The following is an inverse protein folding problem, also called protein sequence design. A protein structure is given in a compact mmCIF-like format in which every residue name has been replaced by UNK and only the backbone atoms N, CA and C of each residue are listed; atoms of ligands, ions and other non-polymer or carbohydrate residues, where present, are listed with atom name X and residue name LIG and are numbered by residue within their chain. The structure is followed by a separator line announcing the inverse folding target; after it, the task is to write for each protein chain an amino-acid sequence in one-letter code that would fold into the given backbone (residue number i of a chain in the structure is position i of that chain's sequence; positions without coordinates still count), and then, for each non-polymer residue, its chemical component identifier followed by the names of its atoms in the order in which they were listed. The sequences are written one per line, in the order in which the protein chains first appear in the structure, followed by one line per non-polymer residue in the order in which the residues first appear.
data_IF_986926893236
#
_entry.id   IF_986926893236
#
_cell.length_a   1.000
_cell.length_b   1.000
_cell.length_c   1.000
_cell.angle_alpha   90.00
_cell.angle_beta   90.00
_cell.angle_gamma   90.00
#
_symmetry.space_group_name_H-M   'P 1'
#
loop_
_entity.id
_entity.type
_entity.pdbx_description
1 polymer ?
#
# COMPACT_ATOMS: atom_id res chain seq x y z
N UNK A 1 -9.11 5.76 3.07
CA UNK A 1 -7.93 6.16 2.86
C UNK A 1 -7.95 6.61 4.60
N UNK A 2 -6.52 7.21 5.07
CA UNK A 2 -6.25 7.64 6.48
C UNK A 2 -5.95 8.84 5.86
N UNK A 3 -6.58 10.06 6.91
CA UNK A 3 -6.05 11.47 6.77
C UNK A 3 -4.31 11.55 6.79
N UNK A 4 -3.70 11.00 7.18
CA UNK A 4 -2.40 11.09 7.69
C UNK A 4 -1.44 10.57 6.51
N UNK A 5 -2.17 9.83 5.50
CA UNK A 5 -1.82 8.60 4.48
C UNK A 5 -1.77 9.91 3.44
N UNK A 6 -2.58 10.74 3.39
CA UNK A 6 -3.16 11.61 2.18
C UNK A 6 -2.07 12.49 2.78
N UNK A 7 -1.42 13.14 3.15
CA UNK A 7 -0.62 14.17 3.10
C UNK A 7 0.72 13.31 2.99
N UNK A 8 1.70 12.35 2.70
CA UNK A 8 2.23 11.82 2.32
C UNK A 8 2.44 11.94 0.88
N UNK A 9 1.18 11.71 0.57
CA UNK A 9 1.05 11.72 -0.67
C UNK A 9 1.19 12.79 -1.78
N UNK A 10 1.92 12.65 -2.84
CA UNK A 10 2.35 13.55 -3.91
C UNK A 10 1.74 13.19 -5.20
N UNK A 11 1.23 14.57 -6.37
CA UNK A 11 -0.12 14.49 -7.26
C UNK A 11 0.82 14.08 -8.33
N UNK A 12 0.95 13.06 -9.21
CA UNK A 12 1.73 12.72 -9.74
C UNK A 12 2.01 13.29 -11.19
N UNK A 13 1.02 13.80 -11.05
CA UNK A 13 1.28 15.23 -12.60
C UNK A 13 1.55 16.33 -12.36
N UNK A 14 1.82 16.51 -11.06
CA UNK A 14 2.36 17.94 -10.64
C UNK A 14 3.38 17.89 -9.55
N UNK A 15 3.25 17.07 -8.77
CA UNK A 15 3.90 16.57 -7.20
C UNK A 15 3.53 17.60 -6.07
N UNK A 16 2.58 18.05 -6.44
CA UNK A 16 1.35 19.36 -5.16
C UNK A 16 1.12 18.21 -4.26
N UNK A 17 0.84 18.49 -3.41
CA UNK A 17 0.25 17.87 -2.11
C UNK A 17 -1.21 17.90 -2.25
N UNK A 18 -2.01 17.10 -2.03
CA UNK A 18 -2.97 16.64 -1.91
C UNK A 18 -3.95 16.91 -0.62
N UNK A 19 -5.14 17.05 -0.83
CA UNK A 19 -6.36 17.03 -0.24
C UNK A 19 -7.49 16.28 -0.23
N UNK A 20 -8.32 15.72 0.83
CA UNK A 20 -9.19 15.15 0.03
C UNK A 20 -10.58 15.75 0.49
N UNK A 21 -11.34 15.92 -0.69
CA UNK A 21 -12.47 16.26 -0.59
C UNK A 21 -13.61 15.55 -0.80
N UNK A 22 -14.59 14.68 -0.58
CA UNK A 22 -15.67 13.87 -0.05
C UNK A 22 -14.72 12.14 -0.52
N UNK A 23 -15.03 12.14 -1.38
CA UNK A 23 -13.94 10.72 -2.13
C UNK A 23 -13.35 10.86 -3.23
N UNK A 24 -13.00 12.03 -3.07
CA UNK A 24 -11.79 12.58 -3.78
C UNK A 24 -10.32 13.18 -3.29
N UNK A 25 -9.19 12.99 -3.96
CA UNK A 25 -8.39 13.42 -3.73
C UNK A 25 -7.66 14.89 -4.72
N UNK A 26 -8.13 16.11 -3.99
CA UNK A 26 -7.06 16.91 -5.17
C UNK A 26 -5.71 17.50 -4.21
N UNK A 27 -5.14 17.73 -5.89
CA UNK A 27 -4.18 18.68 -5.62
C UNK A 27 -4.41 20.21 -6.07
N UNK A 28 -3.45 21.27 -5.64
CA UNK A 28 -3.56 22.49 -5.83
C UNK A 28 -4.08 22.78 -6.67
N UNK A 29 -3.81 22.01 -7.71
CA UNK A 29 -3.85 23.04 -10.08
C UNK A 29 -5.29 21.73 -9.81
N UNK A 30 -5.73 21.40 -9.16
CA UNK A 30 -6.94 20.44 -9.32
C UNK A 30 -6.79 18.95 -10.47
N UNK A 31 -5.77 18.63 -10.12
CA UNK A 31 -5.73 16.76 -10.76
C UNK A 31 -6.37 16.12 -9.42
N UNK A 32 -7.56 15.55 -9.59
CA UNK A 32 -8.57 14.99 -9.24
C UNK A 32 -8.44 13.27 -9.02
N UNK A 33 -8.09 12.51 -8.08
CA UNK A 33 -8.35 11.11 -7.57
C UNK A 33 -9.42 10.64 -7.12
N UNK A 34 -10.01 9.62 -7.15
CA UNK A 34 -11.12 9.38 -6.87
C UNK A 34 -10.48 8.51 -5.85
N UNK A 35 -10.66 8.36 -4.49
CA UNK A 35 -11.02 7.25 -3.18
C UNK A 35 -11.70 6.06 -3.54
N UNK A 36 -11.69 4.63 -4.09
CA UNK A 36 -12.39 3.64 -4.17
C UNK A 36 -12.82 3.33 -3.11
N UNK A 37 -14.49 2.46 -3.27
CA UNK A 37 -15.10 2.04 -2.07
C UNK A 37 -13.95 1.64 -0.93
N UNK A 38 -13.49 0.72 -1.54
CA UNK A 38 -12.14 -0.01 -0.84
C UNK A 38 -10.89 0.77 -0.11
N UNK A 39 -11.18 1.99 -0.41
CA UNK A 39 -10.01 2.58 0.47
C UNK A 39 -9.06 2.97 -0.47
N UNK A 40 -8.65 2.26 -1.66
CA UNK A 40 -7.41 2.53 -2.43
C UNK A 40 -7.60 3.63 -3.32
N UNK A 41 -6.78 4.41 -4.25
CA UNK A 41 -6.90 5.28 -5.13
C UNK A 41 -5.69 4.61 -6.21
N UNK A 42 -6.49 4.69 -7.48
CA UNK A 42 -5.90 4.66 -8.83
C UNK A 42 -4.61 6.16 -9.50
N UNK A 43 -3.56 5.96 -9.30
CA UNK A 43 -2.63 7.17 -9.63
C UNK A 43 -2.15 6.45 -10.89
N UNK A 44 -2.38 5.83 -11.88
CA UNK A 44 -1.90 4.74 -12.80
C UNK A 44 -3.17 4.59 -13.84
N UNK A 45 -4.20 5.27 -14.25
CA UNK A 45 -5.05 4.71 -14.55
C UNK A 45 -4.91 4.10 -16.32
N UNK A 46 -3.90 4.26 -16.54
CA UNK A 46 -3.17 4.08 -18.23
C UNK A 46 -2.25 2.62 -18.25
N UNK A 47 -2.00 2.30 -17.13
CA UNK A 47 -1.18 1.19 -16.62
C UNK A 47 -1.65 0.03 -17.43
N UNK A 48 -0.67 -0.25 -18.13
CA UNK A 48 -0.71 -1.89 -18.47
C UNK A 48 -1.96 -2.72 -17.76
N UNK A 49 -2.47 -3.77 -18.19
CA UNK A 49 -2.87 -4.70 -17.59
C UNK A 49 -1.92 -5.65 -17.02
N UNK A 50 -1.78 -6.26 -15.20
CA UNK A 50 -0.73 -6.84 -15.11
C UNK A 50 -0.92 -8.43 -16.08
N UNK A 51 -0.03 -9.06 -15.93
CA UNK A 51 0.16 -10.56 -16.25
C UNK A 51 0.14 -11.12 -14.83
N UNK A 52 -0.49 -10.43 -13.59
CA UNK A 52 -0.82 -11.35 -12.60
C UNK A 52 -2.20 -12.00 -12.89
N UNK A 53 -2.73 -13.02 -12.72
CA UNK A 53 -3.98 -13.25 -12.37
C UNK A 53 -4.69 -13.93 -11.08
N UNK A 54 -5.72 -14.02 -11.09
CA UNK A 54 -6.40 -13.82 -9.83
C UNK A 54 -5.97 -15.23 -9.31
N UNK A 55 -5.86 -16.65 -9.88
CA UNK A 55 -5.00 -17.50 -9.26
C UNK A 55 -3.63 -17.76 -9.10
N UNK A 56 -3.06 -16.73 -9.80
CA UNK A 56 -1.89 -16.42 -8.82
C UNK A 56 -1.70 -15.90 -7.42
N UNK A 57 -2.77 -15.13 -6.94
CA UNK A 57 -2.50 -14.29 -6.03
C UNK A 57 -3.70 -15.72 -4.76
N UNK A 58 -4.71 -16.50 -5.44
CA UNK A 58 -4.82 -17.15 -4.49
C UNK A 58 -4.05 -18.26 -4.09
N UNK A 59 -3.15 -18.97 -5.40
CA UNK A 59 -1.86 -19.55 -4.77
C UNK A 59 -0.84 -19.27 -3.73
N UNK A 60 -0.84 -17.60 -3.95
CA UNK A 60 -0.15 -16.86 -2.84
C UNK A 60 -0.80 -16.56 -1.57
N UNK A 61 -1.42 -16.89 -1.38
CA UNK A 61 -2.50 -16.49 -0.11
C UNK A 61 -2.17 -18.09 0.49
N UNK A 62 -2.40 -19.32 -0.14
CA UNK A 62 -2.17 -20.95 0.67
C UNK A 62 -1.00 -20.71 1.04
N UNK A 63 0.21 -19.80 0.25
CA UNK A 63 1.55 -20.10 0.57
C UNK A 63 1.85 -19.03 2.05
N UNK A 64 1.53 -18.01 1.84
CA UNK A 64 1.60 -17.08 2.83
C UNK A 64 0.70 -17.86 4.40
N UNK A 65 -0.47 -18.69 3.75
CA UNK A 65 -1.39 -19.14 5.18
C UNK A 65 -0.42 -20.23 5.28
N UNK A 66 0.29 -21.01 5.07
CA UNK A 66 0.88 -22.20 5.23
C UNK A 66 2.11 -21.32 5.66
N UNK A 67 2.99 -20.24 6.20
CA UNK A 67 4.29 -20.00 6.82
C UNK A 67 5.56 -19.91 6.02
N UNK A 68 5.27 -19.92 4.88
CA UNK A 68 6.00 -19.71 3.73
C UNK A 68 6.95 -18.44 3.94
N UNK A 69 6.72 -18.10 4.08
CA UNK A 69 7.06 -16.51 3.90
C UNK A 69 7.33 -15.65 5.49
N UNK A 70 6.66 -16.69 6.62
CA UNK A 70 6.92 -15.77 7.92
C UNK A 70 8.52 -15.66 8.03
N UNK A 71 9.13 -16.48 7.82
CA UNK A 71 10.72 -15.66 8.03
C UNK A 71 11.22 -14.94 7.87
N UNK A 72 10.70 -14.18 6.63
CA UNK A 72 11.16 -13.08 6.22
C UNK A 72 10.37 -12.09 6.44
N UNK A 73 8.98 -12.16 6.66
CA UNK A 73 8.72 -11.22 7.11
C UNK A 73 8.85 -10.78 8.89
N UNK A 74 9.62 -11.84 9.55
CA UNK A 74 10.45 -11.81 11.11
C UNK A 74 11.53 -10.81 10.74
N UNK A 75 12.02 -11.33 9.84
CA UNK A 75 13.64 -10.52 9.34
C UNK A 75 13.69 -9.24 9.15
N UNK A 76 12.52 -8.95 8.22
CA UNK A 76 12.29 -7.62 8.23
C UNK A 76 11.31 -6.62 9.42
N UNK A 77 10.54 -7.42 10.02
CA UNK A 77 10.47 -6.64 11.29
C UNK A 77 12.22 -6.48 11.97
N UNK A 78 12.55 -7.51 12.31
CA UNK A 78 14.05 -7.23 13.26
C UNK A 78 14.64 -6.08 13.01
N UNK A 79 14.93 -5.96 11.70
CA UNK A 79 15.21 -5.17 11.13
C UNK A 79 14.82 -3.66 10.80
N UNK A 80 13.74 -3.50 11.62
CA UNK A 80 12.93 -2.47 11.39
C UNK A 80 12.55 -1.90 12.46
N UNK A 81 13.08 -2.67 13.78
CA UNK A 81 13.02 -2.36 15.06
C UNK A 81 14.32 -1.60 15.19
N UNK A 82 15.08 -2.48 14.67
CA UNK A 82 16.61 -2.10 14.95
C UNK A 82 17.21 -0.43 14.45
N UNK A 83 16.83 -0.64 13.27
CA UNK A 83 17.24 0.62 12.68
C UNK A 83 16.14 1.78 12.47
N UNK A 84 14.38 1.13 13.03
CA UNK A 84 14.10 2.81 12.40
C UNK A 84 13.70 2.75 14.07
N UNK A 85 13.91 4.03 14.64
CA UNK A 85 13.73 4.83 15.95
C UNK A 85 12.71 5.45 16.49
N UNK A 86 11.95 5.88 15.00
CA UNK A 86 10.54 6.63 15.53
C UNK A 86 9.36 6.18 15.41
N UNK A 87 8.92 6.92 16.38
CA UNK A 87 8.08 6.04 17.72
C UNK A 87 6.48 5.75 16.77
N UNK A 88 5.93 6.76 15.78
CA UNK A 88 5.43 6.03 14.90
C UNK A 88 6.07 6.34 13.23
N UNK A 89 6.57 5.52 12.51
CA UNK A 89 7.31 5.12 11.36
C UNK A 89 6.23 5.29 10.37
N UNK A 90 6.55 5.83 9.13
CA UNK A 90 5.77 5.58 8.18
C UNK A 90 6.71 4.52 7.31
N UNK A 91 6.12 3.39 6.57
CA UNK A 91 6.35 2.32 6.17
C UNK A 91 5.65 2.04 4.77
N UNK A 92 6.45 2.42 3.58
CA UNK A 92 6.20 2.30 2.16
C UNK A 92 6.50 0.89 2.24
N UNK A 93 5.53 -0.29 1.02
CA UNK A 93 6.02 -1.06 0.62
C UNK A 93 5.54 -1.02 -1.33
N UNK A 94 7.10 -1.15 -2.07
CA UNK A 94 6.69 -0.70 -3.34
C UNK A 94 6.42 -2.31 -4.29
N UNK A 95 5.62 -2.62 -4.59
CA UNK A 95 4.79 -4.09 -5.13
C UNK A 95 4.45 -4.59 -3.98
N UNK A 96 3.86 -4.44 -3.38
CA UNK A 96 3.04 -4.82 -2.16
C UNK A 96 2.24 -5.91 -2.01
N UNK A 97 1.77 -6.20 -3.42
CA UNK A 97 1.07 -6.95 -4.25
C UNK A 97 -0.25 -7.53 -3.24
N UNK A 98 -0.62 -8.43 -2.76
CA UNK A 98 -1.99 -8.03 -1.72
C UNK A 98 -2.01 -7.81 -0.67
N UNK A 99 -0.70 -6.93 -0.06
CA UNK A 99 -0.37 -6.46 1.14
C UNK A 99 0.33 -7.45 2.40
N UNK A 100 0.61 -8.58 1.88
CA UNK A 100 1.15 -9.55 3.30
C UNK A 100 2.12 -8.86 4.12
N UNK A 101 2.78 -8.30 3.75
CA UNK A 101 4.25 -8.11 4.43
C UNK A 101 3.92 -6.63 4.99
N UNK A 102 3.08 -5.82 4.85
CA UNK A 102 2.63 -4.86 5.81
C UNK A 102 1.78 -5.14 6.65
N UNK A 103 0.89 -5.89 6.31
CA UNK A 103 -0.15 -6.83 7.78
C UNK A 103 0.88 -7.29 8.70
N UNK A 104 1.82 -8.50 8.18
CA UNK A 104 2.52 -9.16 8.94
C UNK A 104 3.91 -8.46 9.49
N UNK A 105 4.75 -7.45 9.05
CA UNK A 105 5.81 -7.09 9.69
C UNK A 105 5.21 -5.98 10.65
N UNK A 106 6.23 -6.34 11.86
CA UNK A 106 5.61 -5.97 13.43
C UNK A 106 3.99 -5.35 13.26
N UNK A 107 2.82 -6.23 13.55
CA UNK A 107 1.72 -5.81 13.10
C UNK A 107 1.25 -5.18 14.49
N UNK A 108 1.72 -5.74 15.91
CA UNK A 108 1.49 -4.47 16.96
C UNK A 108 2.00 -3.12 16.92
N UNK A 109 3.21 -2.96 16.10
CA UNK A 109 3.53 -1.65 16.01
C UNK A 109 2.55 -0.62 15.46
N UNK A 110 2.93 0.42 16.09
CA UNK A 110 1.99 1.79 15.70
C UNK A 110 2.58 2.28 14.05
N UNK A 111 2.26 2.74 12.97
CA UNK A 111 2.69 2.68 11.69
C UNK A 111 1.79 3.47 11.03
N UNK A 112 2.33 4.11 10.05
CA UNK A 112 1.90 4.61 8.80
C UNK A 112 1.74 3.43 7.89
N UNK A 113 1.16 2.39 6.99
CA UNK A 113 1.83 1.96 6.18
C UNK A 113 1.27 1.83 5.10
N UNK A 114 1.82 2.21 3.55
CA UNK A 114 1.11 2.79 2.69
C UNK A 114 2.01 1.19 1.45
N UNK A 115 0.87 0.80 0.85
CA UNK A 115 1.23 -0.11 -0.10
C UNK A 115 0.91 0.43 -1.35
N UNK A 116 2.03 -0.14 -2.94
CA UNK A 116 1.67 0.50 -3.80
C UNK A 116 2.33 -0.59 -4.83
N UNK A 117 1.34 -0.94 -5.62
CA UNK A 117 1.27 -1.70 -6.71
C UNK A 117 0.68 -1.44 -8.14
N UNK A 118 1.08 -2.35 -9.10
CA UNK A 118 0.49 -2.02 -10.58
C UNK A 118 -0.37 -2.46 -11.00
N UNK A 119 -0.98 -3.73 -10.18
CA UNK A 119 -1.88 -5.15 -10.13
C UNK A 119 -2.98 -4.27 -9.32
N UNK A 120 -3.81 -4.15 -10.13
CA UNK A 120 -5.22 -3.73 -9.64
C UNK A 120 -5.91 -4.78 -9.18
N UNK A 121 -5.95 -6.13 -9.42
CA UNK A 121 -6.43 -7.25 -8.12
C UNK A 121 -5.42 -7.82 -7.21
N UNK A 122 -4.26 -6.71 -7.16
CA UNK A 122 -3.19 -7.49 -6.14
C UNK A 122 -3.65 -6.03 -5.17
N UNK A 123 -3.92 -4.56 -5.45
CA UNK A 123 -4.29 -3.70 -4.88
C UNK A 123 -5.77 -3.92 -4.26
N UNK A 124 -6.52 -4.57 -5.02
CA UNK A 124 -8.04 -4.68 -4.37
C UNK A 124 -8.21 -5.66 -3.06
N UNK A 125 -7.16 -6.52 -3.01
CA UNK A 125 -6.71 -7.35 -2.39
C UNK A 125 -5.99 -6.75 -0.77
N UNK A 126 -5.46 -6.14 -1.02
CA UNK A 126 -4.92 -5.39 0.06
C UNK A 126 -5.34 -4.07 0.77
N UNK A 127 -6.62 -3.82 0.20
CA UNK A 127 -7.38 -2.51 0.95
C UNK A 127 -8.52 -2.59 1.78
#
# INVERSE_FOLDING_TARGET
MQNEAVALLRCPICSGSFHQEGKSLLCGKRHCYDIAKQGHVNFAPNAKPSFYKKELFESRARAFEAGVFAPVAAAVGEALEKYVRAERPVVADAGCGEGYYLRSVCPERDMIRIGFDLSKEAVLLAA
#
